data_IF_572565653927
#
_entry.id   IF_572565653927
#
_cell.length_a   1.000
_cell.length_b   1.000
_cell.length_c   1.000
_cell.angle_alpha   90.00
_cell.angle_beta   90.00
_cell.angle_gamma   90.00
#
_symmetry.space_group_name_H-M   'P 1'
#
loop_
_entity.id
_entity.type
_entity.pdbx_description
1 polymer ?
#
# COMPACT_ATOMS: atom_id res chain seq x y z
N UNK A 1 19.88 -19.13 5.47
CA UNK A 1 18.44 -19.28 5.59
C UNK A 1 17.62 -18.10 6.98
N UNK A 2 17.77 -18.00 8.19
CA UNK A 2 17.68 -17.40 9.20
C UNK A 2 17.34 -16.20 9.05
N UNK A 3 18.57 -15.49 8.70
CA UNK A 3 18.77 -13.99 7.76
C UNK A 3 17.47 -13.86 6.94
N UNK A 4 17.20 -14.47 5.91
CA UNK A 4 15.83 -14.31 4.75
C UNK A 4 14.72 -14.28 6.16
N UNK A 5 14.46 -15.66 6.73
CA UNK A 5 13.09 -15.02 7.20
C UNK A 5 13.28 -14.04 8.48
N UNK A 6 14.08 -13.83 9.07
CA UNK A 6 14.14 -12.79 10.00
C UNK A 6 13.91 -11.21 9.17
N UNK A 7 14.37 -11.13 7.75
CA UNK A 7 14.24 -10.16 7.21
C UNK A 7 12.80 -9.78 6.49
N UNK A 8 12.00 -10.97 6.27
CA UNK A 8 10.82 -11.22 5.95
C UNK A 8 9.93 -10.77 6.77
N UNK A 9 10.00 -11.26 7.83
CA UNK A 9 9.90 -10.57 9.26
C UNK A 9 9.50 -8.96 9.78
N UNK A 10 10.65 -8.83 9.68
CA UNK A 10 10.89 -7.14 9.52
C UNK A 10 10.62 -6.51 8.64
N UNK A 11 10.55 -7.22 7.23
CA UNK A 11 9.64 -6.43 6.19
C UNK A 11 8.41 -6.03 6.49
N UNK A 12 7.60 -7.03 7.05
CA UNK A 12 6.07 -7.40 6.97
C UNK A 12 6.03 -6.32 8.01
N UNK A 13 6.83 -6.21 9.53
CA UNK A 13 6.85 -5.38 10.28
C UNK A 13 6.40 -3.73 10.11
N UNK A 14 7.66 -3.54 9.65
CA UNK A 14 7.72 -2.37 8.83
C UNK A 14 6.19 -2.39 7.84
N UNK A 15 5.81 -2.79 7.19
CA UNK A 15 4.49 -2.53 5.97
C UNK A 15 3.34 -2.63 7.49
N UNK A 16 2.96 -3.62 8.08
CA UNK A 16 2.10 -2.75 9.28
C UNK A 16 2.19 -1.86 9.98
N UNK A 17 3.59 -1.14 10.23
CA UNK A 17 3.88 0.16 11.15
C UNK A 17 3.10 1.31 9.90
N UNK A 18 3.58 1.03 9.28
CA UNK A 18 3.32 1.94 7.79
C UNK A 18 1.79 2.30 7.44
N UNK A 19 1.07 1.20 7.31
CA UNK A 19 -0.20 1.48 6.85
C UNK A 19 -1.03 2.32 8.02
N UNK A 20 -0.74 1.46 9.47
CA UNK A 20 -1.23 2.33 10.89
C UNK A 20 -0.60 3.73 10.75
N UNK A 21 0.75 3.88 10.89
CA UNK A 21 0.95 5.24 10.47
C UNK A 21 0.79 6.21 9.21
N UNK A 22 0.03 5.85 8.02
CA UNK A 22 -0.40 6.67 7.09
C UNK A 22 -1.94 6.98 7.23
N UNK A 23 -2.65 5.94 7.83
CA UNK A 23 -3.79 6.15 8.06
C UNK A 23 -4.06 6.89 9.42
N UNK A 24 -3.33 6.67 10.26
CA UNK A 24 -3.68 7.92 11.51
C UNK A 24 -3.27 9.15 11.07
N UNK A 25 -1.93 9.12 10.38
CA UNK A 25 -1.61 10.59 10.94
C UNK A 25 -1.04 11.08 8.92
N UNK A 26 -1.58 10.10 7.96
CA UNK A 26 -1.23 10.49 6.84
C UNK A 26 0.57 10.21 5.98
N UNK A 27 0.45 9.67 5.45
CA UNK A 27 1.63 9.52 3.98
C UNK A 27 3.18 10.89 4.58
N UNK A 28 2.19 11.79 4.16
CA UNK A 28 3.32 13.28 4.59
C UNK A 28 4.28 13.40 5.69
N UNK A 29 3.10 13.23 6.73
CA UNK A 29 3.59 13.17 8.35
C UNK A 29 4.12 12.30 8.64
N UNK A 30 4.33 11.02 8.01
CA UNK A 30 5.51 10.05 8.66
C UNK A 30 6.50 9.74 8.15
N UNK A 31 7.90 9.89 9.21
CA UNK A 31 8.64 9.79 8.56
C UNK A 31 9.37 8.47 8.76
N UNK A 32 10.72 8.51 8.22
CA UNK A 32 11.48 7.23 8.28
C UNK A 32 12.12 6.82 9.99
N UNK A 33 12.23 7.94 9.96
CA UNK A 33 12.57 8.15 11.82
C UNK A 33 11.41 7.18 13.04
N UNK A 34 10.42 7.67 12.43
CA UNK A 34 9.40 7.08 13.24
C UNK A 34 9.16 5.81 12.41
N UNK A 35 8.76 5.29 11.55
CA UNK A 35 8.43 3.82 10.83
C UNK A 35 9.91 3.16 11.87
N UNK A 36 10.76 3.35 11.78
CA UNK A 36 11.92 2.71 12.52
C UNK A 36 11.88 2.13 14.13
N UNK A 37 11.51 3.59 14.60
CA UNK A 37 11.49 3.26 15.83
C UNK A 37 10.20 2.52 16.31
N UNK A 38 8.96 2.38 15.45
CA UNK A 38 7.55 2.09 16.08
C UNK A 38 8.07 0.32 15.22
N UNK A 39 8.76 0.12 14.78
CA UNK A 39 8.60 -1.04 14.20
C UNK A 39 9.80 -1.85 14.98
N UNK A 40 10.69 -1.46 15.89
CA UNK A 40 11.40 -2.02 16.98
C UNK A 40 13.02 -2.04 16.14
N UNK A 41 13.43 -1.22 15.22
CA UNK A 41 14.50 -1.12 14.57
C UNK A 41 15.46 0.03 13.99
N UNK A 42 16.67 -0.05 13.66
CA UNK A 42 17.13 0.94 13.19
C UNK A 42 17.09 1.93 12.01
N UNK A 43 17.26 3.38 12.00
CA UNK A 43 16.92 3.88 10.47
C UNK A 43 17.78 2.93 9.46
N UNK A 44 18.61 2.76 9.92
CA UNK A 44 20.00 1.75 8.79
C UNK A 44 19.11 0.84 8.56
N UNK A 45 18.90 0.02 9.59
CA UNK A 45 18.16 -1.40 9.13
C UNK A 45 16.61 -1.25 8.21
N UNK A 46 15.94 -0.34 8.32
CA UNK A 46 14.87 0.43 7.68
C UNK A 46 15.52 0.37 6.29
N UNK A 47 16.96 0.95 5.80
CA UNK A 47 17.29 1.06 4.55
C UNK A 47 17.81 0.07 3.52
N UNK A 48 18.25 -0.17 4.83
CA UNK A 48 18.61 -1.75 4.39
C UNK A 48 17.70 -2.48 3.32
N UNK A 49 16.23 -2.84 3.91
CA UNK A 49 14.96 -3.22 3.36
C UNK A 49 14.65 -2.57 2.37
N UNK A 50 13.88 -1.07 2.76
CA UNK A 50 13.28 -0.33 2.19
C UNK A 50 14.12 1.04 1.75
N UNK A 51 14.98 1.30 1.02
CA UNK A 51 15.76 2.57 0.31
C UNK A 51 15.12 3.68 1.04
N UNK A 52 13.63 4.13 0.70
CA UNK A 52 13.15 5.18 0.64
C UNK A 52 11.83 4.70 1.05
N UNK A 53 10.92 6.21 1.80
CA UNK A 53 9.04 5.75 2.32
C UNK A 53 8.72 5.36 0.70
N UNK A 54 8.71 5.94 -0.12
CA UNK A 54 8.28 6.04 -1.17
C UNK A 54 8.38 4.15 -1.83
N UNK A 55 9.24 3.66 -1.56
CA UNK A 55 8.77 1.81 -2.14
C UNK A 55 8.51 1.31 -1.74
N UNK A 56 8.36 1.27 -0.24
CA UNK A 56 7.23 1.44 1.04
C UNK A 56 5.51 0.83 0.14
N UNK A 57 5.64 2.37 0.16
CA UNK A 57 4.65 3.01 -0.87
C UNK A 57 4.34 2.31 -1.94
N UNK A 58 5.12 2.04 -2.70
CA UNK A 58 4.98 1.02 -4.02
C UNK A 58 4.76 0.01 -3.89
N UNK A 59 5.13 -0.96 -2.55
CA UNK A 59 4.81 -2.25 -2.35
C UNK A 59 3.76 -2.58 -1.44
N UNK A 60 3.00 -1.64 -1.18
CA UNK A 60 1.52 -1.26 -0.54
C UNK A 60 0.21 -1.05 -1.33
N UNK A 61 1.00 -0.15 -2.45
CA UNK A 61 0.22 -0.05 -3.75
C UNK A 61 0.01 -1.51 -3.87
N UNK A 62 0.49 -2.18 -4.98
CA UNK A 62 0.60 -3.79 -5.16
C UNK A 62 -0.23 -4.26 -4.43
N UNK A 63 -0.39 -4.75 -3.35
CA UNK A 63 -0.99 -5.01 -2.57
C UNK A 63 -2.49 -4.35 -2.51
N UNK A 64 -2.35 -3.50 -2.35
CA UNK A 64 -4.04 -2.85 -2.41
C UNK A 64 -4.62 -2.43 -3.95
N UNK A 65 -4.15 -2.68 -4.97
CA UNK A 65 -4.87 -2.53 -6.15
C UNK A 65 -4.87 -4.14 -6.09
N UNK A 66 -3.78 -4.53 -5.96
CA UNK A 66 -4.45 -6.47 -6.59
C UNK A 66 -5.66 -6.97 -5.26
N UNK A 67 -5.66 -6.74 -4.71
CA UNK A 67 -6.55 -6.83 -3.58
C UNK A 67 -8.32 -6.04 -3.69
N UNK A 68 -7.89 -4.97 -4.33
CA UNK A 68 -9.50 -4.15 -4.58
C UNK A 68 -9.96 -4.97 -5.98
N UNK A 69 -8.87 -5.18 -6.88
CA UNK A 69 -9.63 -5.86 -8.13
C UNK A 69 -10.18 -7.51 -7.98
N UNK A 70 -9.34 -7.97 -6.87
CA UNK A 70 -9.93 -9.68 -6.56
C UNK A 70 -11.33 -8.99 -6.11
N UNK A 71 -11.36 -8.09 -5.18
CA UNK A 71 -12.61 -7.98 -4.36
C UNK A 71 -13.60 -7.42 -5.41
N UNK A 72 -13.24 -6.89 -6.61
CA UNK A 72 -14.27 -6.15 -7.40
C UNK A 72 -14.81 -7.30 -8.52
N UNK A 73 -13.90 -7.71 -8.71
CA UNK A 73 -13.97 -9.13 -9.67
C UNK A 73 -14.95 -10.06 -8.81
N UNK A 74 -14.99 -10.07 -7.94
CA UNK A 74 -16.02 -11.60 -7.01
C UNK A 74 -16.94 -10.72 -6.56
N UNK A 75 -17.51 -8.97 -6.60
CA UNK A 75 -18.62 -8.40 -6.19
C UNK A 75 -19.22 -8.65 -7.46
N UNK A 76 -18.55 -8.44 -8.61
CA UNK A 76 -19.42 -8.45 -10.17
C UNK A 76 -19.51 -9.50 -10.72
N UNK A 77 -19.00 -10.83 -9.55
CA UNK A 77 -19.40 -11.98 -10.57
C UNK A 77 -18.83 -12.69 -11.64
N UNK A 78 -18.54 -14.12 -12.10
CA UNK A 78 -17.59 -14.90 -12.86
C UNK A 78 -18.51 -14.03 -14.25
N UNK A 79 -19.14 -14.37 -14.30
CA UNK A 79 -20.29 -14.06 -15.88
C UNK A 79 -20.33 -12.85 -16.49
N UNK A 80 -19.70 -12.08 -15.57
CA UNK A 80 -19.62 -10.26 -16.53
C UNK A 80 -18.25 -10.30 -17.12
N UNK A 81 -18.80 -9.29 -18.12
CA UNK A 81 -17.36 -9.18 -18.57
C UNK A 81 -16.35 -7.92 -17.70
N UNK A 82 -15.13 -8.14 -17.51
CA UNK A 82 -14.37 -7.71 -16.59
C UNK A 82 -14.39 -6.06 -16.72
N UNK A 83 -14.55 -5.31 -17.78
CA UNK A 83 -15.00 -3.71 -17.48
C UNK A 83 -16.19 -3.82 -16.29
N UNK A 84 -17.04 -4.53 -15.68
CA UNK A 84 -18.03 -4.54 -14.77
C UNK A 84 -16.83 -4.79 -13.46
N UNK A 85 -16.07 -5.55 -13.40
CA UNK A 85 -15.35 -5.59 -12.22
C UNK A 85 -14.17 -4.18 -11.83
N UNK A 86 -13.82 -3.91 -13.43
CA UNK A 86 -13.46 -2.53 -13.09
C UNK A 86 -14.12 -1.11 -12.81
N UNK A 87 -15.47 -1.09 -12.72
CA UNK A 87 -16.53 -0.46 -12.60
C UNK A 87 -16.51 -0.46 -10.92
N UNK A 88 -16.79 -1.72 -10.63
CA UNK A 88 -16.73 -2.06 -9.16
C UNK A 88 -15.20 -1.60 -8.40
N UNK A 89 -14.59 -1.28 -8.32
CA UNK A 89 -13.10 -1.08 -8.25
C UNK A 89 -13.07 0.02 -8.25
N UNK A 90 -13.67 1.17 -8.89
CA UNK A 90 -13.47 2.54 -9.42
C UNK A 90 -14.52 2.83 -7.63
N UNK A 91 -15.46 2.48 -7.85
CA UNK A 91 -16.47 3.08 -7.10
C UNK A 91 -16.16 2.59 -5.48
N UNK A 92 -15.44 1.17 -4.98
CA UNK A 92 -14.53 0.65 -3.80
C UNK A 92 -13.74 1.74 -3.76
N UNK A 93 -12.98 2.46 -4.34
CA UNK A 93 -11.92 3.45 -4.16
C UNK A 93 -12.43 4.78 -3.79
N UNK A 94 -13.40 5.41 -4.43
CA UNK A 94 -14.15 6.37 -4.24
C UNK A 94 -14.64 6.75 -3.12
N UNK A 95 -15.51 5.19 -2.42
CA UNK A 95 -16.05 5.27 -1.00
C UNK A 95 -14.92 5.07 -0.30
N UNK A 96 -13.97 4.39 -0.15
CA UNK A 96 -12.94 4.40 0.85
C UNK A 96 -12.17 5.85 0.88
N UNK A 97 -12.02 6.62 -0.41
CA UNK A 97 -11.68 8.03 -0.42
C UNK A 97 -12.31 8.85 0.43
N UNK A 98 -13.79 8.62 0.26
CA UNK A 98 -14.61 9.76 0.70
C UNK A 98 -14.61 9.36 2.58
N UNK A 99 -14.47 8.12 2.90
CA UNK A 99 -14.71 8.02 4.46
C UNK A 99 -13.31 8.18 5.03
N UNK A 100 -11.99 7.79 4.40
CA UNK A 100 -10.71 8.54 4.78
C UNK A 100 -9.95 9.50 4.27
N UNK A 101 -9.31 10.50 4.68
CA UNK A 101 -8.80 11.69 4.29
C UNK A 101 -7.57 11.10 4.41
N UNK A 102 -7.18 10.56 5.09
CA UNK A 102 -5.32 10.14 4.59
C UNK A 102 -5.26 8.95 3.48
N UNK A 103 -6.37 7.51 3.93
CA UNK A 103 -6.44 7.10 2.67
C UNK A 103 -6.35 7.86 1.04
N UNK A 104 -7.73 8.97 1.11
CA UNK A 104 -7.19 9.77 -0.29
C UNK A 104 -6.03 10.14 -0.47
N UNK A 105 -4.93 10.73 0.41
CA UNK A 105 -3.93 11.03 0.27
C UNK A 105 -3.14 9.92 -0.16
N UNK A 106 -3.02 8.98 0.52
CA UNK A 106 -2.29 7.89 0.18
C UNK A 106 -2.58 7.61 -1.47
N UNK A 107 -4.10 7.36 -2.29
CA UNK A 107 -4.40 7.01 -3.39
C UNK A 107 -3.68 7.97 -4.43
N UNK A 108 -3.60 9.42 -3.80
CA UNK A 108 -2.87 11.07 -4.81
C UNK A 108 -1.62 10.54 -5.09
N UNK A 109 -1.04 10.47 -3.98
CA UNK A 109 0.57 9.83 -3.87
C UNK A 109 0.79 8.31 -4.77
N UNK A 110 0.15 7.26 -4.60
CA UNK A 110 0.29 6.15 -5.30
C UNK A 110 0.07 6.38 -6.66
N UNK A 111 -0.75 7.40 -7.04
CA UNK A 111 -0.70 7.70 -8.41
C UNK A 111 0.09 8.90 -9.09
N UNK A 112 0.89 9.59 -8.32
CA UNK A 112 2.24 9.79 -8.66
C UNK A 112 3.46 9.27 -9.10
N UNK A 113 3.24 8.40 -8.34
CA UNK A 113 4.71 7.43 -8.24
C UNK A 113 4.44 6.54 -9.90
N UNK A 114 5.98 6.66 -10.55
CA UNK A 114 5.69 6.72 -12.19
C UNK A 114 5.64 4.98 -12.29
N UNK A 115 5.41 3.76 -11.26
CA UNK A 115 5.25 2.67 -11.76
C UNK A 115 4.24 1.94 -11.19
N UNK A 116 3.22 3.09 -10.49
CA UNK A 116 1.86 3.17 -10.42
C UNK A 116 1.03 2.39 -11.22
N UNK A 117 1.43 2.91 -12.75
CA UNK A 117 0.30 2.46 -13.98
C UNK A 117 0.79 1.13 -14.27
N UNK A 118 1.58 0.65 -13.95
CA UNK A 118 1.63 -0.92 -13.74
C UNK A 118 0.93 -1.75 -13.47
N UNK A 119 0.27 -1.29 -12.17
CA UNK A 119 -1.08 -1.75 -11.74
C UNK A 119 -2.19 -1.59 -12.46
N UNK A 120 -2.08 -0.05 -12.90
CA UNK A 120 -3.57 0.20 -12.84
C UNK A 120 -3.55 -0.46 -14.89
N UNK A 121 -2.56 -0.90 -15.58
CA UNK A 121 -3.30 -1.47 -16.81
C UNK A 121 -2.69 -2.67 -16.92
N UNK A 122 -2.58 -3.37 -15.98
CA UNK A 122 -2.72 -4.41 -16.18
C UNK A 122 -4.27 -5.28 -15.60
#
# INVERSE_FOLDING_TARGET
>A
MTLRKDTLETKRRILSVCVRLFLQQGYHATSISQIAAEAGISVSTFQNIFRTKDAVLHELIGFMFSGQFSAARDMAGPSLPPVYAYAVETAIQLTLTELNENLREIYIEAYSLPDTSEYIYL
#
